data_IF_224735408425
#
_entry.id   IF_224735408425
#
_cell.length_a   1.000
_cell.length_b   1.000
_cell.length_c   1.000
_cell.angle_alpha   90.00
_cell.angle_beta   90.00
_cell.angle_gamma   90.00
#
_symmetry.space_group_name_H-M   'P 1'
#
loop_
_entity.id
_entity.type
_entity.pdbx_description
1 polymer ?
#
# COMPACT_ATOMS: atom_id res chain seq x y z
N UNK A 1 -14.25 6.71 -6.42
CA UNK A 1 -14.04 4.58 -6.11
C UNK A 1 -12.55 4.77 -7.03
N UNK A 2 -11.54 4.53 -7.32
CA UNK A 2 -10.13 4.70 -8.28
C UNK A 2 -10.26 3.56 -8.43
N UNK A 3 -10.75 2.71 -9.23
CA UNK A 3 -10.48 1.80 -10.02
C UNK A 3 -8.96 1.31 -10.53
N UNK A 4 -7.99 1.13 -9.58
CA UNK A 4 -6.96 0.35 -10.52
C UNK A 4 -7.03 -1.25 -11.30
N UNK A 5 -6.51 -0.94 -12.29
CA UNK A 5 -7.71 -2.32 -13.15
C UNK A 5 -7.02 -3.82 -12.39
N UNK A 6 -8.30 -4.19 -12.41
CA UNK A 6 -8.26 -5.37 -11.71
C UNK A 6 -7.91 -5.79 -9.92
N UNK A 7 -7.67 -4.67 -9.43
CA UNK A 7 -7.40 -4.20 -8.18
C UNK A 7 -8.70 -3.86 -7.23
N UNK A 8 -8.71 -3.96 -5.94
CA UNK A 8 -9.90 -2.88 -5.50
C UNK A 8 -8.81 -2.05 -3.90
N UNK A 9 -8.84 -1.07 -3.77
CA UNK A 9 -8.54 -0.32 -3.17
C UNK A 9 -8.88 -0.81 -2.06
N UNK A 10 -8.10 -0.82 -0.97
CA UNK A 10 -8.24 -1.07 0.98
C UNK A 10 -8.28 0.06 1.64
N UNK A 11 -7.45 0.84 1.51
CA UNK A 11 -7.63 2.20 1.95
C UNK A 11 -8.32 2.88 2.04
N UNK A 12 -8.91 3.75 2.21
CA UNK A 12 -10.25 4.97 2.30
C UNK A 12 -9.01 6.09 1.83
N UNK A 13 -10.12 6.60 1.00
CA UNK A 13 -9.78 8.73 0.69
C UNK A 13 -9.89 9.35 1.70
N UNK A 14 -9.94 9.04 2.99
CA UNK A 14 -10.70 9.92 4.66
C UNK A 14 -9.63 10.23 5.01
N UNK A 15 -9.47 11.05 5.56
CA UNK A 15 -8.25 11.77 5.67
C UNK A 15 -8.37 10.84 7.40
N UNK A 16 -7.07 10.20 7.33
CA UNK A 16 -6.62 9.64 8.42
C UNK A 16 -5.85 10.85 9.58
N UNK A 17 -5.98 10.78 11.39
CA UNK A 17 -4.92 11.68 11.72
C UNK A 17 -4.07 12.30 11.17
N UNK A 18 -2.67 11.06 10.66
CA UNK A 18 -1.68 11.34 10.21
C UNK A 18 -1.61 11.39 8.69
N UNK A 19 -3.00 11.08 7.85
CA UNK A 19 -2.64 11.02 6.68
C UNK A 19 -3.78 11.82 6.16
N UNK A 20 -3.16 12.69 5.09
CA UNK A 20 -3.93 13.76 4.13
C UNK A 20 -4.60 12.74 2.87
N UNK A 21 -5.45 12.95 2.19
CA UNK A 21 -6.10 11.97 1.69
C UNK A 21 -5.21 11.23 0.22
N UNK A 22 -3.45 12.24 0.16
CA UNK A 22 -2.94 11.80 -1.04
C UNK A 22 -1.67 11.14 -0.60
N UNK A 23 -1.53 11.14 0.45
CA UNK A 23 0.14 11.01 1.50
C UNK A 23 0.13 9.26 2.22
N UNK A 24 -0.63 8.66 2.23
CA UNK A 24 -0.84 6.76 2.10
C UNK A 24 -0.89 6.42 1.11
N UNK A 25 0.00 5.35 0.86
CA UNK A 25 0.29 4.21 -0.28
C UNK A 25 -1.43 3.54 -0.32
N UNK A 26 -1.33 3.53 -1.57
CA UNK A 26 -2.23 2.70 -2.00
C UNK A 26 -2.01 1.32 -1.72
N UNK A 27 -3.07 0.54 -0.95
CA UNK A 27 -3.04 -1.03 -0.23
C UNK A 27 -4.30 -1.10 -1.01
N UNK A 28 -3.88 -2.47 -1.73
CA UNK A 28 -5.17 -3.06 -2.90
C UNK A 28 -5.12 -4.63 -2.55
N UNK A 29 -6.50 -5.11 -2.36
CA UNK A 29 -6.44 -6.50 -3.02
C UNK A 29 -6.76 -6.87 -4.17
N UNK A 30 -5.98 -7.43 -4.48
CA UNK A 30 -5.84 -8.49 -5.92
C UNK A 30 -6.90 -9.08 -6.15
N UNK A 31 -7.88 -9.78 -7.70
CA UNK A 31 -8.55 -10.77 -7.34
C UNK A 31 -8.40 -12.13 -6.84
N UNK A 32 -7.10 -12.34 -7.17
CA UNK A 32 -6.49 -13.66 -6.19
C UNK A 32 -6.54 -13.66 -4.72
N UNK A 33 -6.87 -12.66 -4.06
CA UNK A 33 -6.96 -12.44 -2.61
C UNK A 33 -5.58 -11.99 -1.78
N UNK A 34 -4.47 -11.49 -3.10
CA UNK A 34 -3.24 -11.24 -2.46
C UNK A 34 -3.17 -9.33 -2.02
N UNK A 35 -2.32 -9.23 -1.71
CA UNK A 35 -2.61 -7.77 -0.92
C UNK A 35 -1.33 -7.05 -1.48
N UNK A 36 -1.32 -5.94 -2.47
CA UNK A 36 -0.21 -5.05 -2.72
C UNK A 36 -0.22 -3.70 -2.12
N UNK A 37 1.07 -3.31 -2.26
CA UNK A 37 0.96 -2.17 -1.34
C UNK A 37 1.99 -1.09 -2.54
N UNK A 38 1.32 -0.18 -2.59
CA UNK A 38 2.36 0.97 -3.22
C UNK A 38 3.17 1.51 -2.54
N UNK A 39 4.49 1.62 -2.91
CA UNK A 39 5.95 2.38 -1.97
C UNK A 39 7.00 2.67 -3.60
N UNK A 40 7.81 2.97 -2.74
CA UNK A 40 9.39 3.40 -3.91
C UNK A 40 10.58 2.40 -3.36
N UNK A 41 11.07 2.04 -4.91
CA UNK A 41 11.48 0.58 -4.74
C UNK A 41 12.95 1.05 -4.88
N UNK A 42 14.12 0.86 -3.67
CA UNK A 42 15.01 1.63 -3.95
C UNK A 42 15.96 1.00 -4.55
N UNK A 43 16.75 2.01 -5.47
CA UNK A 43 17.91 1.14 -6.14
C UNK A 43 18.98 0.74 -5.81
N UNK A 44 18.86 0.95 -4.20
CA UNK A 44 19.94 -0.32 -3.77
C UNK A 44 19.85 -1.25 -2.86
N UNK A 45 18.96 -2.17 -3.59
CA UNK A 45 18.38 -3.38 -3.21
C UNK A 45 18.10 -4.43 -4.35
N UNK A 46 19.28 -5.01 -4.92
CA UNK A 46 18.39 -6.37 -5.37
C UNK A 46 17.52 -7.29 -5.22
N UNK A 47 15.87 -6.79 -5.79
CA UNK A 47 15.21 -8.26 -5.34
C UNK A 47 15.24 -9.51 -6.31
N UNK A 48 14.98 -11.04 -6.73
CA UNK A 48 14.72 -11.69 -7.10
C UNK A 48 13.42 -11.34 -8.17
N UNK A 49 13.44 -12.48 -9.27
CA UNK A 49 13.03 -12.01 -10.34
C UNK A 49 11.64 -11.74 -10.41
N UNK A 50 10.80 -11.11 -10.61
CA UNK A 50 9.24 -11.03 -10.26
C UNK A 50 8.85 -10.43 -9.19
N UNK A 51 9.98 -9.75 -8.43
CA UNK A 51 9.62 -9.42 -6.79
C UNK A 51 10.27 -8.00 -6.94
N UNK A 52 9.95 -7.38 -5.74
CA UNK A 52 9.85 -5.51 -5.33
C UNK A 52 10.43 -5.43 -4.26
N UNK A 53 11.01 -4.73 -3.52
CA UNK A 53 11.29 -4.14 -2.14
C UNK A 53 10.51 -2.66 -2.56
N UNK A 54 9.70 -2.22 -1.63
CA UNK A 54 9.48 -1.04 -1.24
C UNK A 54 9.40 -0.16 -0.22
N UNK A 55 9.69 0.74 -0.59
CA UNK A 55 10.17 1.98 0.75
C UNK A 55 9.00 2.40 1.38
N UNK A 56 8.65 2.74 2.33
CA UNK A 56 7.89 2.58 3.02
C UNK A 56 7.87 3.87 4.40
N UNK A 57 7.22 4.90 4.62
CA UNK A 57 6.95 5.43 5.93
C UNK A 57 6.36 4.64 7.06
N UNK A 58 7.71 4.73 8.18
CA UNK A 58 7.08 3.74 9.15
C UNK A 58 5.51 3.74 10.01
N UNK A 59 5.38 5.46 9.98
CA UNK A 59 3.78 5.76 10.10
C UNK A 59 3.24 5.19 9.40
N UNK A 60 2.91 4.72 8.16
CA UNK A 60 2.50 4.68 7.12
C UNK A 60 2.37 2.77 7.26
N UNK A 61 2.93 2.16 7.69
CA UNK A 61 3.09 0.82 8.08
C UNK A 61 2.45 0.39 9.30
N UNK A 62 2.63 1.34 10.06
CA UNK A 62 1.80 0.70 11.00
C UNK A 62 0.06 1.19 11.09
N UNK A 63 -0.28 2.39 10.57
CA UNK A 63 -1.59 2.61 10.00
C UNK A 63 -2.02 1.15 9.32
N UNK A 64 -1.20 0.57 8.02
CA UNK A 64 -2.27 -0.15 7.28
C UNK A 64 -1.96 -1.26 8.21
N UNK A 65 -0.82 -1.89 8.87
CA UNK A 65 -1.40 -3.24 9.70
C UNK A 65 -2.45 -2.62 10.68
N UNK A 66 -2.91 -1.57 11.10
CA UNK A 66 -3.90 -1.18 12.62
C UNK A 66 -4.94 -1.19 11.40
N UNK A 67 -5.33 -0.97 9.90
CA UNK A 67 -6.43 -0.72 8.91
C UNK A 67 -6.64 -2.46 8.74
N UNK A 68 -5.69 -3.28 9.04
CA UNK A 68 -5.69 -5.03 8.42
C UNK A 68 -6.37 -5.50 9.53
N UNK A 69 -5.95 -5.00 10.75
CA UNK A 69 -6.18 -6.12 11.83
C UNK A 69 -7.32 -5.61 13.02
N UNK A 70 -8.39 -5.29 12.55
CA UNK A 70 -9.19 -6.30 13.67
C UNK A 70 -9.07 -7.70 13.07
#
# INVERSE_FOLDING_TARGET
>A
MARVLGRHLLTTSAPLPNCDANDCPNVCRTTTGRITVQGNVPGTVQSPEGEDLVELPDSVLKEAIHALGR
#
